data_IF_812491096646
#
_entry.id   IF_812491096646
#
_cell.length_a   1.000
_cell.length_b   1.000
_cell.length_c   1.000
_cell.angle_alpha   90.00
_cell.angle_beta   90.00
_cell.angle_gamma   90.00
#
_symmetry.space_group_name_H-M   'P 1'
#
loop_
_entity.id
_entity.type
_entity.pdbx_description
1 polymer ?
#
# COMPACT_ATOMS: atom_id res chain seq x y z
N UNK A 1 17.52 -8.82 10.46
CA UNK A 1 16.61 -9.44 10.21
C UNK A 1 15.50 -8.30 9.26
N UNK A 2 15.10 -7.40 9.73
CA UNK A 2 14.09 -7.16 8.49
C UNK A 2 14.63 -6.44 7.57
N UNK A 3 16.39 -6.02 8.09
CA UNK A 3 17.01 -5.45 6.83
C UNK A 3 17.51 -6.31 5.94
N UNK A 4 17.37 -7.87 6.31
CA UNK A 4 17.15 -9.55 5.51
C UNK A 4 16.24 -9.24 4.39
N UNK A 5 14.72 -9.03 5.10
CA UNK A 5 13.73 -8.93 4.43
C UNK A 5 13.68 -7.58 3.36
N UNK A 6 14.42 -6.98 3.57
CA UNK A 6 14.15 -5.61 3.22
C UNK A 6 15.84 -5.67 1.77
N UNK A 7 16.77 -6.64 1.98
CA UNK A 7 17.72 -6.81 0.49
C UNK A 7 16.91 -7.83 0.16
N UNK A 8 16.26 -8.76 0.47
CA UNK A 8 15.78 -9.95 -0.18
C UNK A 8 14.36 -9.46 -0.95
N UNK A 9 13.21 -8.56 -0.62
CA UNK A 9 12.42 -7.65 -1.48
C UNK A 9 13.12 -6.72 -2.29
N UNK A 10 13.88 -6.03 -2.42
CA UNK A 10 14.77 -5.51 -3.19
C UNK A 10 15.83 -6.70 -4.36
N UNK A 11 16.10 -7.16 -4.00
CA UNK A 11 17.14 -8.51 -5.17
C UNK A 11 15.62 -9.01 -6.02
N UNK A 12 14.71 -8.98 -5.51
CA UNK A 12 13.39 -9.86 -6.63
C UNK A 12 12.38 -8.81 -7.36
N UNK A 13 12.85 -7.19 -6.98
CA UNK A 13 11.96 -6.53 -7.15
C UNK A 13 12.62 -5.53 -7.64
N UNK A 14 13.57 -5.40 -9.07
CA UNK A 14 14.49 -4.46 -9.33
C UNK A 14 13.78 -3.27 -9.70
N UNK A 15 13.07 -2.89 -9.44
CA UNK A 15 11.99 -1.43 -10.09
C UNK A 15 11.92 -0.42 -9.45
N UNK A 16 11.81 -1.01 -7.69
CA UNK A 16 11.15 -0.31 -6.71
C UNK A 16 11.87 0.24 -5.54
N UNK A 17 11.91 1.26 -5.44
CA UNK A 17 12.89 2.37 -4.00
C UNK A 17 12.39 1.43 -2.90
N UNK A 18 12.03 -0.07 -2.84
CA UNK A 18 11.40 -0.21 -1.51
C UNK A 18 11.95 -0.03 -0.42
N UNK A 19 11.22 0.83 0.84
CA UNK A 19 11.89 1.18 1.62
C UNK A 19 10.99 0.27 3.03
N UNK A 20 11.33 0.52 4.45
CA UNK A 20 10.81 -0.05 5.35
C UNK A 20 9.17 0.36 5.21
N UNK A 21 8.52 -0.66 5.39
CA UNK A 21 6.98 -0.63 5.66
C UNK A 21 6.25 -1.57 6.98
N UNK A 22 5.47 -1.42 7.08
CA UNK A 22 4.71 -2.09 8.51
C UNK A 22 4.60 -3.51 7.95
N UNK A 23 4.50 -4.16 6.70
CA UNK A 23 4.14 -5.29 6.26
C UNK A 23 5.74 -5.88 5.94
N UNK A 24 6.49 -5.27 5.93
CA UNK A 24 7.90 -5.91 6.40
C UNK A 24 8.57 -6.09 7.91
N UNK A 25 8.13 -5.56 8.76
CA UNK A 25 8.22 -5.38 10.17
C UNK A 25 7.49 -6.70 10.45
N UNK A 26 5.89 -6.67 9.86
CA UNK A 26 5.00 -7.91 10.61
C UNK A 26 5.88 -8.76 9.99
N UNK A 27 6.01 -9.03 8.43
CA UNK A 27 6.87 -10.23 8.46
C UNK A 27 8.20 -10.84 9.16
N UNK A 28 9.18 -9.85 9.94
CA UNK A 28 10.06 -10.07 11.06
C UNK A 28 9.19 -10.72 12.10
N UNK A 29 8.14 -10.18 12.52
CA UNK A 29 7.48 -10.36 14.02
C UNK A 29 6.75 -11.80 13.94
N UNK A 30 6.13 -12.00 12.35
CA UNK A 30 6.21 -13.35 12.38
C UNK A 30 7.26 -14.74 12.73
N UNK A 31 8.30 -14.47 12.11
CA UNK A 31 9.59 -15.12 11.94
C UNK A 31 10.26 -14.98 13.71
N UNK A 32 9.89 -13.90 14.18
CA UNK A 32 10.27 -13.96 15.60
C UNK A 32 9.45 -14.46 16.30
N UNK A 33 8.34 -14.40 16.08
CA UNK A 33 7.42 -15.50 17.04
C UNK A 33 7.43 -16.67 16.87
N UNK A 34 7.79 -17.45 15.87
CA UNK A 34 7.72 -18.90 15.70
C UNK A 34 9.37 -19.29 16.21
N UNK A 35 10.28 -18.45 16.05
CA UNK A 35 11.70 -18.53 16.77
C UNK A 35 11.56 -18.33 18.55
N UNK A 36 10.55 -17.57 19.07
CA UNK A 36 10.92 -17.11 20.31
C UNK A 36 9.43 -18.67 20.80
N UNK A 37 8.94 -18.64 20.40
CA UNK A 37 7.69 -19.78 20.67
C UNK A 37 8.21 -21.33 20.86
N UNK A 38 9.39 -21.48 19.48
CA UNK A 38 10.07 -22.88 19.53
C UNK A 38 11.10 -22.84 21.00
N UNK A 39 11.71 -21.55 20.85
CA UNK A 39 13.01 -21.75 22.22
C UNK A 39 12.41 -21.54 23.62
N UNK A 40 11.47 -21.07 23.84
CA UNK A 40 10.98 -20.32 24.76
C UNK A 40 9.36 -20.80 25.41
N UNK A 41 8.47 -21.54 24.41
CA UNK A 41 7.00 -21.40 25.00
C UNK A 41 6.81 -20.37 25.14
N UNK A 42 7.14 -19.17 24.94
CA UNK A 42 6.18 -18.12 25.41
C UNK A 42 5.77 -17.08 23.61
N UNK A 43 5.08 -15.99 24.10
CA UNK A 43 4.56 -15.11 23.12
C UNK A 43 5.36 -14.24 23.06
N UNK A 44 5.60 -13.50 22.05
CA UNK A 44 6.09 -12.03 21.76
C UNK A 44 5.99 -11.25 22.58
N UNK A 45 4.54 -11.04 23.23
CA UNK A 45 3.58 -9.88 24.50
C UNK A 45 4.77 -9.85 25.59
N UNK A 46 5.11 -11.07 25.98
CA UNK A 46 6.03 -11.35 27.33
C UNK A 46 7.37 -10.45 27.37
N UNK A 47 7.78 -10.20 26.06
CA UNK A 47 9.16 -9.49 25.76
C UNK A 47 8.66 -8.07 25.58
N UNK A 48 7.81 -7.35 25.29
CA UNK A 48 7.15 -6.24 25.44
C UNK A 48 6.98 -5.38 23.69
N UNK A 49 7.23 -6.86 22.86
CA UNK A 49 7.27 -6.82 21.75
C UNK A 49 5.56 -7.25 20.76
N UNK A 50 5.48 -6.40 20.18
CA UNK A 50 4.10 -6.07 19.36
C UNK A 50 3.27 -7.25 18.85
N UNK A 51 2.36 -7.48 19.07
CA UNK A 51 1.63 -8.91 18.40
C UNK A 51 1.90 -9.43 16.67
N UNK A 52 2.03 -10.32 16.32
CA UNK A 52 1.84 -10.03 14.89
C UNK A 52 0.75 -10.12 14.17
N UNK A 53 0.38 -10.09 12.92
CA UNK A 53 -0.84 -9.88 12.39
C UNK A 53 -0.71 -11.16 11.21
N UNK A 54 -1.45 -12.16 11.51
CA UNK A 54 -1.08 -13.21 11.11
C UNK A 54 -2.30 -13.71 9.45
N UNK A 55 -3.06 -12.69 9.47
CA UNK A 55 -4.17 -12.78 8.44
C UNK A 55 -3.37 -11.94 7.27
N UNK A 56 -2.05 -11.29 7.10
CA UNK A 56 -1.57 -11.03 5.70
C UNK A 56 -0.68 -11.63 4.78
N UNK A 57 -1.12 -10.99 3.71
CA UNK A 57 -0.64 -12.04 2.70
C UNK A 57 1.07 -11.76 2.64
N UNK A 58 1.44 -12.76 2.23
CA UNK A 58 3.01 -13.50 2.04
C UNK A 58 3.75 -11.98 1.27
N UNK A 59 4.92 -11.63 1.96
CA UNK A 59 5.33 -10.78 1.14
C UNK A 59 6.58 -11.21 -0.09
N UNK A 60 5.82 -12.39 -0.54
CA UNK A 60 6.70 -13.32 -1.97
C UNK A 60 6.24 -12.39 -3.33
N UNK A 61 5.26 -11.57 -3.28
CA UNK A 61 4.78 -11.00 -4.73
C UNK A 61 5.08 -9.95 -4.60
N UNK A 62 5.39 -9.25 -6.11
CA UNK A 62 6.01 -7.97 -6.74
C UNK A 62 4.45 -7.03 -6.25
N UNK A 63 3.30 -7.16 -6.65
CA UNK A 63 2.18 -6.99 -6.25
C UNK A 63 1.76 -6.62 -5.05
N UNK A 64 2.01 -7.64 -4.34
CA UNK A 64 1.52 -7.08 -2.56
C UNK A 64 2.73 -6.36 -2.16
N UNK A 65 3.99 -5.83 -2.43
CA UNK A 65 4.73 -5.04 -2.09
C UNK A 65 4.19 -4.17 -2.47
N UNK A 66 4.11 -3.60 -3.84
CA UNK A 66 3.27 -2.58 -4.59
C UNK A 66 1.98 -1.82 -4.05
N UNK A 67 1.37 -2.89 -3.02
CA UNK A 67 0.18 -1.94 -2.69
C UNK A 67 0.01 -2.25 -1.36
N UNK A 68 1.26 -2.50 -0.51
CA UNK A 68 1.28 -2.64 1.14
C UNK A 68 2.73 -1.44 1.56
N UNK A 69 3.75 -1.55 0.78
CA UNK A 69 4.44 -0.68 0.94
C UNK A 69 4.69 0.41 0.11
N UNK A 70 4.29 1.49 0.94
CA UNK A 70 4.21 3.05 -0.24
C UNK A 70 4.58 4.00 1.72
N UNK A 71 4.97 4.96 1.23
CA UNK A 71 4.92 6.41 2.36
C UNK A 71 3.78 6.84 2.23
N UNK A 72 2.85 6.84 3.26
CA UNK A 72 1.39 7.32 3.14
C UNK A 72 1.64 9.24 3.37
N UNK A 73 2.92 9.45 4.01
CA UNK A 73 3.14 11.24 4.20
C UNK A 73 3.43 11.27 2.24
N UNK A 74 4.25 11.41 2.14
CA UNK A 74 4.51 10.79 0.42
C UNK A 74 3.12 11.47 -0.34
N UNK A 75 2.27 10.25 -0.25
CA UNK A 75 0.95 10.14 -1.10
C UNK A 75 0.04 11.31 -0.75
N UNK A 76 0.26 11.49 0.84
CA UNK A 76 -0.34 13.30 1.27
C UNK A 76 0.14 13.97 0.86
N UNK A 77 1.11 14.22 0.52
CA UNK A 77 1.98 15.44 -0.33
C UNK A 77 1.46 15.52 -1.61
N UNK A 78 1.74 14.02 -2.35
CA UNK A 78 1.34 14.33 -3.80
C UNK A 78 -0.42 14.63 -3.86
N UNK A 79 -1.00 13.73 -3.26
CA UNK A 79 -2.30 14.41 -3.37
C UNK A 79 -2.96 15.99 -3.00
N UNK A 80 -2.35 16.56 -1.76
CA UNK A 80 -2.17 18.04 -1.85
C UNK A 80 -1.39 18.88 -2.59
N UNK A 81 -0.57 18.56 -3.40
CA UNK A 81 -0.16 19.15 -4.67
C UNK A 81 -0.74 19.05 -6.11
N UNK A 82 -1.36 17.93 -6.57
CA UNK A 82 -1.99 17.65 -7.70
C UNK A 82 -3.73 17.42 -7.80
N UNK A 83 -4.47 17.33 -6.30
CA UNK A 83 -5.55 17.62 -6.11
C UNK A 83 -6.49 18.80 -7.35
N UNK A 84 -6.08 20.36 -6.52
CA UNK A 84 -5.63 21.15 -7.56
C UNK A 84 -5.20 21.76 -8.70
N UNK A 85 -4.87 20.94 -8.83
CA UNK A 85 -4.75 20.92 -10.72
C UNK A 85 -5.61 20.06 -11.54
N UNK A 86 -6.06 19.54 -11.22
CA UNK A 86 -7.53 18.61 -11.85
C UNK A 86 -8.10 19.68 -12.51
N UNK A 87 -8.09 19.21 -13.98
CA UNK A 87 -9.35 20.17 -14.63
C UNK A 87 -10.69 19.74 -14.33
N UNK A 88 -11.75 20.80 -14.35
CA UNK A 88 -13.34 20.60 -14.27
C UNK A 88 -13.77 18.82 -14.81
N UNK A 89 -13.45 18.39 -15.58
CA UNK A 89 -14.01 16.82 -15.86
C UNK A 89 -12.96 16.25 -15.27
N UNK A 90 -11.80 15.94 -15.20
CA UNK A 90 -10.86 15.19 -14.41
C UNK A 90 -11.61 15.57 -12.66
N UNK A 91 -11.82 16.35 -12.56
CA UNK A 91 -11.96 16.49 -11.05
C UNK A 91 -13.84 15.98 -10.46
N UNK A 92 -14.52 15.94 -11.46
CA UNK A 92 -15.94 15.13 -11.48
C UNK A 92 -15.52 13.97 -11.61
N UNK A 93 -14.77 13.32 -12.38
CA UNK A 93 -14.83 11.87 -12.56
C UNK A 93 -14.15 11.61 -11.37
N UNK A 94 -12.97 12.28 -10.60
CA UNK A 94 -11.91 12.00 -9.34
C UNK A 94 -13.18 12.00 -8.02
N UNK A 95 -14.19 12.99 -7.95
CA UNK A 95 -15.26 12.79 -7.07
C UNK A 95 -15.64 11.56 -7.03
N UNK A 96 -17.30 11.36 -8.54
CA UNK A 96 -17.68 10.48 -8.41
C UNK A 96 -16.85 9.63 -7.80
N UNK A 97 -15.86 8.46 -8.19
CA UNK A 97 -15.03 7.60 -8.17
C UNK A 97 -14.73 7.41 -6.28
N UNK A 98 -14.49 8.53 -6.03
CA UNK A 98 -13.91 8.50 -4.66
C UNK A 98 -15.50 8.57 -3.63
N UNK A 99 -16.02 8.94 -3.97
CA UNK A 99 -17.35 9.39 -3.35
C UNK A 99 -17.92 7.27 -3.60
N UNK A 100 -18.07 6.83 -4.71
CA UNK A 100 -18.25 5.39 -4.93
C UNK A 100 -17.30 4.62 -3.91
N UNK A 101 -16.11 4.60 -4.42
CA UNK A 101 -15.06 3.72 -3.07
C UNK A 101 -15.68 3.91 -1.53
N UNK A 102 -15.95 5.53 -1.11
CA UNK A 102 -16.36 5.61 0.23
C UNK A 102 -17.39 5.05 0.66
N UNK A 103 -18.37 4.74 -0.73
CA UNK A 103 -19.83 4.32 -0.48
C UNK A 103 -20.06 2.37 -0.57
N UNK A 104 -18.64 2.01 -0.62
CA UNK A 104 -18.81 0.50 -0.85
C UNK A 104 -19.77 0.20 -1.84
N UNK A 105 -20.36 1.09 -2.58
CA UNK A 105 -21.41 0.66 -3.64
C UNK A 105 -20.68 -0.60 -4.72
N UNK A 106 -19.21 -0.91 -5.17
CA UNK A 106 -18.64 -1.51 -5.63
C UNK A 106 -19.22 -1.01 -7.18
N UNK A 107 -18.64 -1.71 -8.11
CA UNK A 107 -18.92 -0.96 -9.91
C UNK A 107 -17.56 -1.09 -10.50
N UNK A 108 -18.02 -1.27 -12.04
CA UNK A 108 -16.73 -0.66 -13.12
C UNK A 108 -17.26 0.71 -13.55
N UNK A 109 -15.75 1.09 -13.61
CA UNK A 109 -16.23 2.90 -14.34
C UNK A 109 -15.09 2.27 -15.31
N UNK A 110 -15.71 2.77 -16.67
CA UNK A 110 -14.72 3.28 -17.72
C UNK A 110 -14.02 4.61 -17.75
N UNK A 111 -13.50 4.87 -17.85
CA UNK A 111 -12.42 6.13 -18.06
C UNK A 111 -12.16 6.80 -20.01
N UNK A 112 -13.43 7.24 -20.45
CA UNK A 112 -13.37 7.65 -21.97
C UNK A 112 -12.62 8.98 -22.06
N UNK A 113 -11.52 9.25 -22.50
CA UNK A 113 -10.74 10.45 -23.24
C UNK A 113 -10.06 9.81 -24.23
N UNK A 114 -10.05 11.41 -24.92
CA UNK A 114 -8.67 11.31 -25.96
C UNK A 114 -7.37 11.56 -25.39
N UNK A 115 -6.31 10.85 -26.46
CA UNK A 115 -5.27 11.03 -26.09
C UNK A 115 -4.51 12.57 -25.48
N UNK A 116 -3.89 12.57 -24.50
CA UNK A 116 -3.33 13.85 -23.82
C UNK A 116 -4.09 14.26 -22.78
N UNK A 117 -5.38 13.84 -22.68
CA UNK A 117 -6.25 14.49 -21.29
C UNK A 117 -5.71 13.89 -20.02
N UNK A 118 -4.71 13.53 -19.81
CA UNK A 118 -4.39 13.21 -18.65
C UNK A 118 -4.87 11.82 -17.62
N UNK A 119 -5.32 10.67 -18.57
CA UNK A 119 -5.91 9.53 -18.03
C UNK A 119 -4.89 9.13 -17.08
N UNK A 120 -3.57 9.26 -17.29
CA UNK A 120 -2.64 8.76 -16.40
C UNK A 120 -2.50 9.41 -15.28
N UNK A 121 -2.49 10.21 -15.12
CA UNK A 121 -2.42 11.79 -14.25
C UNK A 121 -3.82 11.49 -13.01
N UNK A 122 -4.81 11.18 -14.18
CA UNK A 122 -5.96 10.94 -12.96
C UNK A 122 -5.84 9.34 -11.80
N UNK A 123 -5.42 8.79 -13.25
CA UNK A 123 -5.36 7.04 -12.48
C UNK A 123 -4.47 7.09 -11.42
N UNK A 124 -2.90 7.54 -11.44
CA UNK A 124 -2.18 7.94 -10.30
C UNK A 124 -3.26 8.57 -9.03
N UNK A 125 -3.42 9.96 -9.02
CA UNK A 125 -4.12 10.17 -8.11
C UNK A 125 -5.17 9.83 -6.93
N UNK A 126 -6.08 8.82 -8.01
CA UNK A 126 -6.67 7.75 -7.54
C UNK A 126 -6.37 6.73 -6.36
N UNK A 127 -5.60 5.99 -7.18
CA UNK A 127 -4.35 4.89 -6.46
C UNK A 127 -3.89 5.97 -5.25
N UNK A 128 -3.17 7.41 -5.50
CA UNK A 128 -2.68 8.25 -4.61
C UNK A 128 -4.12 7.79 -3.31
N UNK A 129 -5.10 8.07 -3.17
CA UNK A 129 -5.88 8.38 -2.69
C UNK A 129 -6.60 7.20 -1.68
N UNK A 130 -6.44 5.67 -2.77
CA UNK A 130 -6.34 4.35 -2.10
C UNK A 130 -5.77 4.25 -1.36
N UNK A 131 -4.38 4.61 -1.35
CA UNK A 131 -2.95 4.00 -0.80
C UNK A 131 -3.46 4.77 0.48
N UNK A 132 -3.30 6.06 0.27
CA UNK A 132 -3.20 6.52 1.88
C UNK A 132 -4.30 6.52 2.70
N UNK A 133 -5.12 5.65 2.71
CA UNK A 133 -5.90 4.74 3.71
C UNK A 133 -5.61 3.51 4.08
N UNK A 134 -4.51 3.22 3.58
CA UNK A 134 -3.66 1.66 3.73
C UNK A 134 -4.83 0.38 3.14
N UNK A 135 -5.26 1.06 1.81
CA UNK A 135 -6.17 -0.19 1.44
C UNK A 135 -5.88 -0.20 -0.18
N UNK A 136 -5.85 -1.62 -0.55
CA UNK A 136 -5.63 -2.37 -1.97
C UNK A 136 -6.36 -1.74 -2.81
N UNK A 137 -5.39 -1.46 -3.93
CA UNK A 137 -5.93 -1.11 -5.06
C UNK A 137 -5.75 -1.97 -6.38
N UNK A 138 -6.06 -2.96 -6.46
CA UNK A 138 -5.75 -4.36 -7.61
C UNK A 138 -6.66 -3.99 -8.59
#
# INVERSE_FOLDING_TARGET
>A
MTQDFLHQARRNNSTENIEYCDALFNNTLLILEDKILSITGHKLALYGLPEPVHDQPELTSKDVLRETCYDVQALRTYMAANVPRLTPDQQQAFIAITEMIGSERGGIVFLDAPGGTGKTFLLNLLLAFVRKEKDMAV
#
